data_IF_861973231638
#
_entry.id   IF_861973231638
#
_cell.length_a   1.000
_cell.length_b   1.000
_cell.length_c   1.000
_cell.angle_alpha   90.00
_cell.angle_beta   90.00
_cell.angle_gamma   90.00
#
_symmetry.space_group_name_H-M   'P 1'
#
loop_
_entity.id
_entity.type
_entity.pdbx_description
1 polymer ?
#
# COMPACT_ATOMS: atom_id res chain seq x y z
N UNK A 1 5.07 -3.67 10.20
CA UNK A 1 4.29 -3.29 9.69
C UNK A 1 2.78 -3.95 10.16
N UNK A 2 1.88 -3.10 10.12
CA UNK A 2 0.61 -3.84 10.66
C UNK A 2 -0.56 -4.24 9.97
N UNK A 3 -0.65 -5.20 9.49
CA UNK A 3 -2.35 -5.47 8.34
C UNK A 3 -3.03 -5.49 9.09
N UNK A 4 -4.59 -5.41 8.14
CA UNK A 4 -5.82 -5.63 8.82
C UNK A 4 -5.95 -6.98 8.94
N UNK A 5 -7.20 -7.58 9.30
CA UNK A 5 -7.58 -9.01 9.24
C UNK A 5 -7.79 -9.76 7.51
N UNK A 6 -8.56 -8.44 6.74
CA UNK A 6 -8.56 -8.48 5.62
C UNK A 6 -7.56 -8.29 4.40
N UNK A 7 -6.69 -7.75 4.77
CA UNK A 7 -5.36 -7.67 4.25
C UNK A 7 -4.30 -9.28 3.99
N UNK A 8 -4.38 -9.83 5.74
CA UNK A 8 -3.50 -10.46 5.90
C UNK A 8 -3.63 -11.94 5.36
N UNK A 9 -5.28 -12.24 5.34
CA UNK A 9 -6.28 -13.92 5.21
C UNK A 9 -6.58 -13.71 3.56
N UNK A 10 -6.59 -12.44 2.74
CA UNK A 10 -6.92 -12.52 1.77
C UNK A 10 -5.76 -11.43 0.87
N UNK A 11 -4.42 -12.13 0.84
CA UNK A 11 -3.54 -10.71 0.17
C UNK A 11 -2.85 -10.93 -1.32
N UNK A 12 -4.23 -11.97 -1.89
CA UNK A 12 -4.07 -12.03 -3.44
C UNK A 12 -4.93 -11.25 -3.99
N UNK A 13 -5.95 -10.66 -2.88
CA UNK A 13 -7.12 -9.45 -3.46
C UNK A 13 -6.64 -7.95 -3.12
N UNK A 14 -5.77 -7.93 -2.07
CA UNK A 14 -4.70 -7.10 -2.35
C UNK A 14 -3.79 -6.14 -3.17
N UNK A 15 -3.59 -7.59 -4.32
CA UNK A 15 -2.95 -6.74 -5.57
C UNK A 15 -3.47 -6.21 -5.94
N UNK A 16 -2.89 -5.50 -6.98
CA UNK A 16 -3.20 -4.00 -8.02
C UNK A 16 -2.50 -3.23 -8.10
N UNK A 17 -2.91 -2.18 -8.87
CA UNK A 17 -2.43 -1.24 -9.29
C UNK A 17 -3.65 -0.17 -8.57
N UNK A 18 -2.95 0.33 -7.82
CA UNK A 18 -4.13 1.53 -6.06
C UNK A 18 -4.56 3.00 -7.58
N UNK A 19 -4.20 3.10 -8.80
CA UNK A 19 -4.37 3.73 -8.86
C UNK A 19 -5.82 3.98 -10.12
N UNK A 20 -6.23 2.18 -10.60
CA UNK A 20 -6.99 1.59 -10.93
C UNK A 20 -8.54 1.81 -9.98
N UNK A 21 -9.14 2.55 -10.17
CA UNK A 21 -10.37 2.71 -8.90
C UNK A 21 -11.09 1.21 -8.76
N UNK A 22 -11.25 0.34 -9.52
CA UNK A 22 -11.74 -0.74 -8.98
C UNK A 22 -10.90 -1.66 -8.20
N UNK A 23 -9.16 -1.51 -8.63
CA UNK A 23 -8.43 -2.22 -7.43
C UNK A 23 -8.38 -1.70 -6.48
N UNK A 24 -8.19 -0.38 -6.07
CA UNK A 24 -8.78 0.50 -5.30
C UNK A 24 -9.70 0.47 -3.62
N UNK A 25 -11.11 -0.10 -4.60
CA UNK A 25 -12.24 0.24 -3.85
C UNK A 25 -12.25 -1.67 -3.22
N UNK A 26 -11.55 -2.87 -3.82
CA UNK A 26 -11.50 -3.93 -3.37
C UNK A 26 -10.31 -3.83 -2.64
N UNK A 27 -9.47 -2.93 -2.89
CA UNK A 27 -8.05 -2.96 -1.43
C UNK A 27 -8.91 -2.42 -0.10
N UNK A 28 -9.59 -1.25 -0.47
CA UNK A 28 -10.58 -0.44 1.00
C UNK A 28 -11.87 -1.81 1.44
N UNK A 29 -12.23 -2.75 0.77
CA UNK A 29 -12.97 -3.34 1.38
C UNK A 29 -12.41 -4.18 2.18
N UNK A 30 -11.17 -4.81 1.65
CA UNK A 30 -10.56 -5.53 2.76
C UNK A 30 -10.00 -5.20 4.49
N UNK A 31 -10.22 -3.55 4.29
CA UNK A 31 -10.08 -2.95 5.61
C UNK A 31 -10.93 -3.07 6.27
N UNK A 32 -12.13 -3.24 5.57
CA UNK A 32 -13.21 -3.70 6.62
C UNK A 32 -14.02 -4.78 6.42
N UNK A 33 -13.68 -5.84 6.17
CA UNK A 33 -14.02 -7.19 5.88
C UNK A 33 -14.37 -7.73 7.65
N UNK A 34 -13.68 -7.30 8.27
CA UNK A 34 -13.67 -8.11 9.63
C UNK A 34 -15.23 -6.86 10.75
N UNK A 35 -16.17 -7.59 10.65
CA UNK A 35 -17.43 -6.36 11.55
C UNK A 35 -16.79 -6.54 12.96
N UNK A 36 -16.16 -5.13 12.67
CA UNK A 36 -15.97 -4.46 14.15
C UNK A 36 -14.69 -4.82 14.77
N UNK A 37 -13.51 -5.07 14.18
CA UNK A 37 -12.53 -5.18 15.18
C UNK A 37 -10.74 -4.80 14.18
N UNK A 38 -11.17 -3.27 14.15
CA UNK A 38 -9.77 -2.64 14.08
C UNK A 38 -8.52 -2.84 15.40
N UNK A 39 -8.69 -3.83 16.06
CA UNK A 39 -7.81 -4.24 17.04
C UNK A 39 -6.86 -5.72 16.63
N UNK A 40 -7.65 -6.13 15.98
CA UNK A 40 -7.08 -7.48 15.39
C UNK A 40 -5.87 -6.98 14.18
N UNK A 41 -5.00 -6.96 14.26
CA UNK A 41 -3.81 -7.03 13.17
C UNK A 41 -2.74 -7.45 13.40
N UNK A 42 -2.54 -8.06 12.40
CA UNK A 42 -1.24 -8.77 12.11
C UNK A 42 0.04 -8.22 12.04
N UNK A 43 0.97 -8.00 12.76
CA UNK A 43 2.17 -7.17 13.28
C UNK A 43 2.99 -8.10 12.69
N UNK A 44 3.95 -7.23 11.61
CA UNK A 44 5.36 -7.76 11.24
C UNK A 44 6.94 -7.06 12.19
N UNK A 45 7.02 -7.40 13.04
CA UNK A 45 8.21 -6.43 13.18
C UNK A 45 9.65 -6.87 13.24
N UNK A 46 9.13 -7.08 11.60
CA UNK A 46 10.66 -7.91 11.20
C UNK A 46 11.89 -6.44 10.62
N UNK A 47 12.95 -6.38 10.02
CA UNK A 47 14.30 -5.61 9.72
C UNK A 47 14.68 -6.25 8.50
N UNK A 48 15.17 -5.57 7.77
CA UNK A 48 15.54 -5.66 6.01
C UNK A 48 16.63 -5.03 5.89
N UNK A 49 18.01 -6.02 5.78
CA UNK A 49 19.50 -5.62 5.41
C UNK A 49 19.13 -4.72 3.86
N UNK A 50 19.46 -3.42 3.80
CA UNK A 50 19.19 -2.61 2.43
C UNK A 50 20.92 -3.42 1.75
N UNK A 51 19.83 -4.14 0.48
CA UNK A 51 20.92 -5.00 -0.50
C UNK A 51 21.47 -3.52 -1.51
N UNK A 52 20.61 -2.66 -1.80
CA UNK A 52 21.25 -1.65 -2.98
C UNK A 52 20.62 -0.36 -2.49
N UNK A 53 21.48 0.59 -3.10
CA UNK A 53 21.04 2.19 -2.77
C UNK A 53 21.19 2.87 -3.83
N UNK A 54 20.49 3.74 -4.50
CA UNK A 54 20.78 4.63 -5.80
C UNK A 54 20.26 5.82 -5.44
N UNK A 55 20.79 6.66 -6.03
CA UNK A 55 21.05 8.21 -5.85
C UNK A 55 20.76 8.73 -6.94
N UNK A 56 19.69 10.34 -7.01
CA UNK A 56 19.26 10.54 -8.58
C UNK A 56 17.48 10.21 -9.31
N UNK A 57 17.27 11.12 -9.74
CA UNK A 57 15.85 10.97 -10.45
C UNK A 57 15.37 9.25 -10.93
N UNK A 58 16.06 8.21 -11.19
CA UNK A 58 16.55 7.40 -11.95
C UNK A 58 15.73 7.67 -13.45
N UNK A 59 14.71 6.70 -14.03
CA UNK A 59 14.27 7.29 -14.69
C UNK A 59 12.51 8.16 -14.65
N UNK A 60 12.87 9.02 -13.69
CA UNK A 60 11.75 9.30 -13.58
C UNK A 60 11.85 11.14 -14.48
N UNK A 61 10.34 11.30 -15.17
CA UNK A 61 10.65 12.79 -15.63
C UNK A 61 10.64 13.99 -14.69
N UNK A 62 10.72 15.00 -15.07
CA UNK A 62 10.55 16.53 -14.62
C UNK A 62 9.41 16.61 -13.75
N UNK A 63 8.98 17.29 -12.56
CA UNK A 63 7.67 18.14 -12.72
C UNK A 63 7.90 19.01 -13.55
N UNK A 64 6.04 19.04 -13.68
CA UNK A 64 6.24 20.75 -14.36
C UNK A 64 6.19 21.65 -13.15
N UNK A 65 6.91 22.54 -13.08
CA UNK A 65 6.49 23.73 -11.93
C UNK A 65 5.11 24.34 -12.18
N UNK A 66 4.32 24.52 -13.03
CA UNK A 66 2.68 24.72 -12.85
C UNK A 66 2.35 24.01 -12.48
N UNK A 67 2.63 22.66 -12.16
CA UNK A 67 1.45 21.75 -11.60
C UNK A 67 0.62 22.23 -10.54
N UNK A 68 -0.82 22.14 -10.29
CA UNK A 68 -1.34 22.76 -9.26
C UNK A 68 -0.88 21.94 -7.81
N UNK A 69 -0.84 22.42 -6.86
CA UNK A 69 -0.57 22.37 -5.55
C UNK A 69 -1.93 22.10 -4.57
N UNK A 70 -2.24 21.31 -4.08
CA UNK A 70 -3.49 21.05 -3.59
C UNK A 70 -3.27 22.07 -1.90
#
# INVERSE_FOLDING_TARGET
MAFSYGHWNFSEQAHGDKRILQDLERWRGLATRSSGCPSKRQVIPEQATIDKIFDGPGDLEDINDDSPTL
#
